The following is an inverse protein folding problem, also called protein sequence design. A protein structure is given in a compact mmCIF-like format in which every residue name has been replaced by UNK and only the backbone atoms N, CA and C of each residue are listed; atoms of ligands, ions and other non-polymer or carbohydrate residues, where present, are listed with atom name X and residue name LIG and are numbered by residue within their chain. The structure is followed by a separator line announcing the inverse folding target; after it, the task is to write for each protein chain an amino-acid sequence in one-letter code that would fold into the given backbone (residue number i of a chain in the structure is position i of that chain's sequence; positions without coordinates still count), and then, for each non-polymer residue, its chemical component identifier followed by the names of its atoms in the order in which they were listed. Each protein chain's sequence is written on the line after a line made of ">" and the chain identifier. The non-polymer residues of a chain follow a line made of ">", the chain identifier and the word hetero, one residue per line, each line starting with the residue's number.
data_IF_832307792768
#
_entry.id   IF_832307792768
#
_cell.length_a   1.000
_cell.length_b   1.000
_cell.length_c   1.000
_cell.angle_alpha   90.00
_cell.angle_beta   90.00
_cell.angle_gamma   90.00
#
_symmetry.space_group_name_H-M   'P 1'
#
loop_
_entity.id
_entity.type
_entity.pdbx_description
1 polymer ?
#
# COMPACT_ATOMS: atom_id res chain seq x y z
N UNK A 1 7.73 -3.42 24.99
CA UNK A 1 7.65 -3.04 23.37
C UNK A 1 7.71 -1.50 23.32
N UNK A 2 8.24 -1.05 22.10
CA UNK A 2 8.43 0.53 22.19
C UNK A 2 6.90 0.68 21.11
N UNK A 3 6.10 1.80 21.31
CA UNK A 3 4.99 1.85 20.52
C UNK A 3 5.26 2.85 19.18
N UNK A 4 5.05 2.43 18.07
CA UNK A 4 5.36 2.68 16.81
C UNK A 4 4.68 4.51 16.91
N UNK A 5 5.21 5.56 16.66
CA UNK A 5 4.75 6.64 16.85
C UNK A 5 4.15 7.08 15.74
N UNK A 6 2.80 7.61 15.75
CA UNK A 6 1.74 7.23 14.69
C UNK A 6 1.96 8.76 13.55
N UNK A 7 2.85 9.43 13.71
CA UNK A 7 3.49 10.57 12.82
C UNK A 7 4.30 9.32 11.81
N UNK A 8 4.79 8.54 11.96
CA UNK A 8 5.40 7.66 11.49
C UNK A 8 4.65 6.65 10.15
N UNK A 9 4.10 6.09 11.10
CA UNK A 9 2.60 5.30 10.49
C UNK A 9 2.03 6.25 9.37
N UNK A 10 1.61 7.56 9.67
CA UNK A 10 0.79 8.78 8.68
C UNK A 10 1.86 8.57 7.77
N UNK A 11 3.32 9.10 7.78
CA UNK A 11 4.03 9.31 6.87
C UNK A 11 4.21 8.52 5.69
N UNK A 12 4.34 7.22 6.36
CA UNK A 12 4.66 5.92 5.72
C UNK A 12 3.63 5.13 4.82
N UNK A 13 2.38 5.06 5.52
CA UNK A 13 0.89 5.19 4.86
C UNK A 13 0.81 5.91 3.42
N UNK A 14 0.46 7.55 3.71
CA UNK A 14 0.74 8.54 2.95
C UNK A 14 1.72 8.26 1.30
N UNK A 15 3.06 7.93 2.02
CA UNK A 15 3.97 7.36 1.00
C UNK A 15 3.32 6.14 -0.15
N UNK A 16 3.32 5.29 0.70
CA UNK A 16 2.37 4.02 -0.26
C UNK A 16 1.09 4.27 -1.16
N UNK A 17 0.66 4.89 -0.21
CA UNK A 17 -1.01 5.63 -1.24
C UNK A 17 -0.39 6.52 -2.17
N UNK A 18 0.60 7.44 -2.61
CA UNK A 18 1.13 8.14 -3.46
C UNK A 18 2.00 7.33 -4.49
N UNK A 19 2.54 6.04 -3.88
CA UNK A 19 2.82 5.32 -4.73
C UNK A 19 1.85 4.35 -5.52
N UNK A 20 0.84 3.85 -4.56
CA UNK A 20 -0.39 3.35 -5.59
C UNK A 20 -1.09 4.04 -6.50
N UNK A 21 -1.37 5.27 -6.45
CA UNK A 21 -1.96 6.67 -7.40
C UNK A 21 -0.93 6.56 -8.43
N UNK A 22 0.52 6.51 -8.36
CA UNK A 22 1.46 6.40 -9.73
C UNK A 22 1.17 5.35 -10.28
N UNK A 23 0.90 4.26 -9.40
CA UNK A 23 1.11 2.84 -10.40
C UNK A 23 -0.33 2.92 -11.00
N UNK A 24 -1.39 2.74 -10.51
CA UNK A 24 -2.77 3.47 -11.10
C UNK A 24 -2.70 4.09 -12.41
N UNK A 25 -2.17 5.36 -12.39
CA UNK A 25 -1.83 6.44 -13.68
C UNK A 25 -0.72 5.57 -14.45
N UNK A 26 -0.19 5.06 -14.12
CA UNK A 26 0.90 4.40 -15.26
C UNK A 26 0.05 3.25 -16.09
N UNK A 27 -0.30 2.75 -15.42
CA UNK A 27 -1.58 1.68 -15.71
C UNK A 27 -2.66 2.18 -17.01
N UNK A 28 -3.21 3.56 -16.47
CA UNK A 28 -3.99 4.33 -17.70
C UNK A 28 -3.15 4.71 -18.93
N UNK A 29 -2.08 5.40 -18.75
CA UNK A 29 -0.90 5.72 -19.41
C UNK A 29 -0.71 5.05 -20.46
N UNK A 30 -0.10 3.58 -20.01
CA UNK A 30 0.29 2.08 -20.54
C UNK A 30 -1.09 1.57 -21.62
N UNK A 31 -2.68 1.82 -21.03
CA UNK A 31 -3.91 1.48 -21.72
C UNK A 31 -3.77 2.79 -22.84
N UNK A 32 -3.42 3.86 -22.90
CA UNK A 32 -3.61 4.85 -23.64
C UNK A 32 -2.52 4.46 -24.91
N UNK A 33 -1.60 4.58 -24.92
CA UNK A 33 -0.24 4.73 -24.92
C UNK A 33 -0.07 3.18 -25.97
N UNK A 34 -0.06 2.42 -25.40
CA UNK A 34 0.48 1.11 -25.89
C UNK A 34 -0.55 -0.01 -26.05
N UNK A 35 -2.27 0.87 -25.84
CA UNK A 35 -3.18 -0.28 -25.70
C UNK A 35 -3.25 -1.61 -25.15
N UNK A 36 -2.47 -1.14 -23.95
CA UNK A 36 -2.74 -2.19 -22.55
C UNK A 36 -4.00 -2.84 -22.51
N UNK A 37 -4.21 -3.87 -21.07
CA UNK A 37 -5.01 -4.24 -20.94
C UNK A 37 -6.03 -3.56 -20.10
N UNK A 38 -7.08 -2.95 -20.62
CA UNK A 38 -8.22 -1.88 -20.14
C UNK A 38 -8.67 -2.13 -18.99
N UNK A 39 -9.22 -2.94 -19.09
CA UNK A 39 -9.70 -4.12 -18.01
C UNK A 39 -8.98 -4.06 -16.91
N UNK A 40 -7.63 -4.55 -16.95
CA UNK A 40 -6.59 -3.81 -15.72
C UNK A 40 -6.57 -2.69 -14.57
N UNK A 41 -6.86 -1.39 -15.55
CA UNK A 41 -6.64 -0.49 -15.33
C UNK A 41 -8.25 0.18 -14.69
N UNK A 42 -9.40 -0.30 -15.25
CA UNK A 42 -10.22 0.17 -15.08
C UNK A 42 -10.82 -0.95 -13.75
N UNK A 43 -11.00 -2.50 -13.34
CA UNK A 43 -10.66 -2.92 -12.89
C UNK A 43 -10.26 -2.30 -11.42
N UNK A 44 -8.87 -1.63 -10.97
CA UNK A 44 -8.49 -1.07 -10.26
C UNK A 44 -9.01 0.14 -10.02
N UNK A 45 -9.29 1.05 -10.67
CA UNK A 45 -10.15 2.39 -11.00
C UNK A 45 -11.18 2.05 -9.95
N UNK A 46 -12.18 1.00 -10.61
CA UNK A 46 -13.13 0.99 -9.63
C UNK A 46 -13.16 0.34 -8.23
N UNK A 47 -12.21 -0.75 -8.10
CA UNK A 47 -11.99 -0.99 -7.04
C UNK A 47 -11.28 0.20 -5.46
N UNK A 48 -10.74 1.21 -6.23
CA UNK A 48 -10.54 2.26 -5.65
C UNK A 48 -12.09 3.48 -5.37
N UNK A 49 -12.23 3.44 -6.48
CA UNK A 49 -13.51 4.23 -6.16
C UNK A 49 -14.66 4.05 -4.96
N UNK A 50 -14.75 2.54 -4.94
CA UNK A 50 -15.45 1.80 -4.02
C UNK A 50 -14.75 1.31 -2.84
N UNK A 51 -13.85 1.34 -2.75
CA UNK A 51 -13.39 1.28 -1.46
C UNK A 51 -12.95 2.66 -0.79
N UNK A 52 -12.55 3.66 -1.52
CA UNK A 52 -12.46 5.33 -1.15
C UNK A 52 -13.22 5.70 0.24
N UNK A 53 -14.78 5.76 0.45
CA UNK A 53 -15.78 5.64 1.27
C UNK A 53 -15.15 4.50 2.53
N UNK A 54 -14.87 3.73 2.23
CA UNK A 54 -14.57 2.90 3.12
C UNK A 54 -13.34 2.68 3.80
N UNK A 55 -12.25 3.64 3.49
CA UNK A 55 -10.66 3.36 3.65
C UNK A 55 -10.57 3.49 5.03
N UNK A 56 -11.68 4.49 5.87
CA UNK A 56 -11.74 4.47 7.17
C UNK A 56 -12.02 2.80 7.83
N UNK A 57 -12.90 2.51 7.57
CA UNK A 57 -13.52 1.26 7.70
C UNK A 57 -12.85 -0.12 7.52
N UNK A 58 -11.74 0.18 5.98
CA UNK A 58 -10.84 -1.25 5.32
C UNK A 58 -9.91 -1.69 6.82
N UNK A 59 -10.56 -1.86 7.39
CA UNK A 59 -9.67 -2.70 8.17
C UNK A 59 -9.77 -4.16 7.39
N UNK A 60 -8.39 -4.41 6.41
CA UNK A 60 -8.61 -5.70 6.05
C UNK A 60 -9.19 -6.88 6.87
N UNK A 61 -10.65 -7.30 7.04
CA UNK A 61 -10.93 -8.26 8.10
C UNK A 61 -10.61 -9.55 7.51
N UNK A 62 -9.98 -10.44 6.61
CA UNK A 62 -9.91 -11.82 6.28
C UNK A 62 -9.71 -12.30 6.98
N UNK A 63 -8.80 -12.29 8.08
CA UNK A 63 -8.71 -13.46 9.37
C UNK A 63 -8.68 -12.45 10.53
N UNK A 64 -9.26 -12.75 11.24
CA UNK A 64 -9.44 -11.88 13.08
C UNK A 64 -8.25 -11.91 13.72
N UNK A 65 -8.69 -10.57 13.76
CA UNK A 65 -8.00 -10.08 15.44
C UNK A 65 -6.38 -9.41 15.85
N UNK A 66 -5.36 -9.26 14.54
CA UNK A 66 -4.22 -8.74 15.24
C UNK A 66 -3.27 -8.10 14.39
N UNK A 67 -2.98 -6.63 14.71
CA UNK A 67 -2.10 -5.67 14.32
C UNK A 67 -0.72 -6.79 13.14
N UNK A 68 -0.38 -7.09 12.13
CA UNK A 68 0.91 -7.96 11.55
C UNK A 68 2.14 -7.04 11.91
N UNK A 69 1.93 -5.88 12.21
CA UNK A 69 2.58 -5.21 12.38
C UNK A 69 2.73 -4.64 13.79
N UNK A 70 2.64 -5.24 14.70
CA UNK A 70 2.43 -4.70 16.40
C UNK A 70 3.89 -3.60 16.81
N UNK A 71 4.60 -3.48 16.51
CA UNK A 71 5.60 -2.99 17.20
C UNK A 71 6.81 -2.61 15.90
N UNK A 72 7.63 -1.42 16.90
CA UNK A 72 8.60 -0.52 15.73
C UNK A 72 9.76 -1.70 14.97
N UNK A 73 9.57 -2.61 15.64
CA UNK A 73 11.03 -3.45 14.93
C UNK A 73 10.29 -3.79 13.22
N UNK A 74 9.09 -4.69 13.58
CA UNK A 74 8.35 -5.15 12.16
C UNK A 74 7.77 -3.52 11.39
N UNK A 75 7.96 -2.67 12.10
CA UNK A 75 7.14 -1.53 11.50
C UNK A 75 8.87 -1.42 10.21
N UNK A 76 10.18 -0.78 10.97
CA UNK A 76 11.03 -0.59 10.84
C UNK A 76 11.60 -1.69 9.12
N UNK A 77 11.60 -3.08 9.56
CA UNK A 77 11.38 -4.18 8.84
C UNK A 77 10.38 -4.37 7.41
N UNK A 78 9.33 -3.99 7.37
CA UNK A 78 8.32 -3.68 6.35
C UNK A 78 8.74 -2.29 5.89
N UNK A 79 9.29 -1.32 6.28
CA UNK A 79 9.49 -0.17 5.49
C UNK A 79 10.90 -0.47 4.81
N UNK A 80 11.45 -0.87 5.17
CA UNK A 80 12.59 -1.62 4.54
C UNK A 80 12.82 -2.23 3.44
N UNK A 81 12.15 -2.71 3.64
CA UNK A 81 11.52 -4.04 2.57
C UNK A 81 10.60 -3.13 1.36
N UNK A 82 10.43 -2.72 2.03
CA UNK A 82 9.18 -1.52 0.56
C UNK A 82 10.19 -0.34 0.15
N UNK A 83 10.96 -0.08 1.16
CA UNK A 83 11.90 1.05 0.43
C UNK A 83 13.07 0.60 -0.73
N UNK A 84 13.69 -0.70 -0.78
CA UNK A 84 14.17 -1.36 -1.09
C UNK A 84 13.54 -2.12 -2.53
N UNK A 85 12.29 -2.44 -2.45
CA UNK A 85 11.64 -3.34 -3.37
C UNK A 85 10.69 -2.12 -4.37
N UNK A 86 10.72 -0.68 -3.72
CA UNK A 86 10.18 0.41 -4.27
C UNK A 86 10.90 0.57 -5.67
N UNK A 87 11.87 0.73 -5.31
CA UNK A 87 13.64 1.44 -6.95
C UNK A 87 12.93 0.64 -7.76
N UNK A 88 13.30 -0.60 -7.68
CA UNK A 88 13.74 -1.74 -8.56
C UNK A 88 12.19 -2.53 -8.99
N UNK A 89 11.18 -2.26 -8.52
CA UNK A 89 9.86 -2.50 -9.24
C UNK A 89 10.01 -1.52 -9.82
N UNK A 90 9.99 -0.15 -9.45
CA UNK A 90 9.34 0.91 -10.87
C UNK A 90 10.33 1.10 -11.98
N UNK A 91 11.37 0.80 -11.71
CA UNK A 91 12.64 0.49 -12.95
C UNK A 91 12.01 -0.57 -13.68
N UNK A 92 11.97 -1.65 -13.47
CA UNK A 92 11.29 -2.72 -13.97
C UNK A 92 9.69 -2.60 -14.60
N UNK A 93 9.45 -1.94 -14.33
CA UNK A 93 8.04 -1.90 -14.94
C UNK A 93 8.17 -0.56 -15.72
N UNK A 94 8.82 0.61 -15.67
CA UNK A 94 9.39 1.37 -16.71
C UNK A 94 10.04 0.69 -18.01
N UNK A 95 10.92 -0.30 -17.57
CA UNK A 95 11.85 -1.34 -19.03
C UNK A 95 10.87 -2.29 -19.75
N UNK A 96 9.18 -2.42 -18.31
CA UNK A 96 8.91 -3.26 -19.54
C UNK A 96 8.85 -4.68 -18.87
N UNK A 97 9.49 -4.88 -17.99
CA UNK A 97 10.26 -6.36 -17.71
C UNK A 97 9.99 -6.69 -16.17
N UNK A 98 8.21 -6.60 -15.47
CA UNK A 98 7.85 -6.25 -14.18
C UNK A 98 8.48 -7.43 -13.67
N UNK A 99 9.18 -7.55 -12.81
CA UNK A 99 9.92 -8.58 -11.76
C UNK A 99 8.84 -8.64 -10.22
N UNK A 100 8.57 -9.57 -10.53
CA UNK A 100 7.13 -10.13 -9.47
C UNK A 100 7.73 -10.20 -8.19
N UNK A 101 8.79 -10.59 -7.55
CA UNK A 101 9.61 -10.39 -6.71
C UNK A 101 9.83 -9.26 -6.06
N UNK A 102 10.18 -8.17 -7.01
CA UNK A 102 10.19 -6.95 -6.32
C UNK A 102 8.94 -5.98 -6.06
N UNK A 103 7.48 -6.63 -7.24
CA UNK A 103 6.03 -6.08 -6.92
C UNK A 103 5.86 -6.76 -5.77
N UNK A 104 5.63 -7.85 -5.14
CA UNK A 104 5.83 -8.55 -3.87
C UNK A 104 6.28 -8.36 -2.88
N UNK A 105 8.00 -7.52 -3.06
CA UNK A 105 7.97 -6.78 -1.51
C UNK A 105 7.72 -4.92 -1.72
N UNK A 106 7.34 -4.55 -2.53
CA UNK A 106 6.70 -3.89 -2.33
C UNK A 106 4.70 -3.65 -2.11
N UNK A 107 4.52 -4.51 -2.72
CA UNK A 107 2.71 -4.75 -2.50
C UNK A 107 2.48 -5.02 -0.79
N UNK A 108 3.26 -6.20 -0.82
CA UNK A 108 3.02 -7.09 1.05
C UNK A 108 3.60 -5.92 2.08
N UNK A 109 4.69 -5.76 1.91
CA UNK A 109 5.00 -4.62 2.69
C UNK A 109 4.42 -3.26 3.06
N UNK A 110 3.79 -2.94 1.74
CA UNK A 110 2.93 -1.54 1.87
C UNK A 110 1.76 -2.07 2.89
N UNK A 111 0.85 -2.94 2.16
CA UNK A 111 -0.65 -3.07 2.73
C UNK A 111 -0.49 -3.67 4.26
N UNK A 112 1.17 -3.85 4.95
CA UNK A 112 1.35 -4.29 6.20
C UNK A 112 1.17 -2.85 7.18
N UNK A 113 2.16 -1.49 6.26
CA UNK A 113 1.71 -0.16 6.95
C UNK A 113 0.22 0.26 7.12
N UNK A 114 -0.28 -0.12 5.59
CA UNK A 114 -1.53 0.58 5.69
C UNK A 114 -2.43 -0.21 6.78
N UNK A 115 -2.47 -1.69 7.13
CA UNK A 115 -3.04 -2.08 8.31
C UNK A 115 -2.92 -1.47 9.60
N UNK A 116 -1.30 -1.48 9.72
CA UNK A 116 -0.68 -0.44 10.92
C UNK A 116 -1.22 0.64 11.26
N UNK A 117 -1.37 1.69 10.12
CA UNK A 117 -2.06 2.52 10.31
C UNK A 117 -3.06 3.05 10.29
N UNK A 118 -4.32 2.17 9.57
CA UNK A 118 -5.49 2.17 10.02
C UNK A 118 -5.99 1.52 11.40
N UNK A 119 -5.42 0.57 12.19
CA UNK A 119 -5.74 0.42 13.37
C UNK A 119 -5.37 1.24 14.30
N UNK A 120 -4.14 1.58 14.27
CA UNK A 120 -3.76 2.91 15.11
C UNK A 120 -4.96 3.89 15.24
N UNK A 121 -5.05 4.44 13.77
CA UNK A 121 -5.84 6.04 13.23
C UNK A 121 -7.34 5.51 14.58
N UNK A 122 -8.08 4.21 14.24
CA UNK A 122 -9.33 3.54 15.04
C UNK A 122 -9.03 3.45 16.46
N UNK A 123 -7.96 3.35 16.99
CA UNK A 123 -7.23 3.45 18.72
C UNK A 123 -7.78 5.28 18.70
N UNK A 124 -7.14 5.89 18.18
CA UNK A 124 -7.08 7.35 18.22
C UNK A 124 -8.29 8.23 18.25
N UNK A 125 -8.98 7.38 17.29
CA UNK A 125 -10.58 7.96 16.94
C UNK A 125 -11.82 7.90 17.84
N UNK A 126 -11.60 6.61 18.86
CA UNK A 126 -12.70 6.29 19.86
C UNK A 126 -12.18 7.68 21.25
N UNK A 127 -13.70 8.27 21.08
CA UNK A 127 -13.05 9.09 22.70
C UNK A 127 -12.92 7.75 23.80
N UNK A 128 -11.97 8.52 25.11
CA UNK A 128 -11.89 7.83 26.46
C UNK A 128 -13.26 8.36 27.03
#
# INVERSE_FOLDING_TARGET
>A
MRPIPFAWLKYASWFVFVQAALFVLYLWYDVATNGGQAVLALGISVVSVFTYPNIKNAGWGFWGGRNLCPNLSTFIVALFVLLISAVPFWISLLEGNVDYLFYLGWLIPGLLILRAYSTMAQAYAKPS
#
